data_IF_482697697603
#
_entry.id   IF_482697697603
#
_cell.length_a   1.000
_cell.length_b   1.000
_cell.length_c   1.000
_cell.angle_alpha   90.00
_cell.angle_beta   90.00
_cell.angle_gamma   90.00
#
_symmetry.space_group_name_H-M   'P 1'
#
loop_
_entity.id
_entity.type
_entity.pdbx_description
1 polymer ?
#
# COMPACT_ATOMS: atom_id res chain seq x y z
N UNK A 1 -5.62 17.81 14.75
CA UNK A 1 -4.50 18.12 14.23
C UNK A 1 -3.70 16.69 14.46
N UNK A 2 -3.59 16.33 15.57
CA UNK A 2 -2.32 14.57 15.44
C UNK A 2 -3.01 13.68 14.36
N UNK A 3 -4.17 13.54 14.29
CA UNK A 3 -4.79 12.63 13.35
C UNK A 3 -4.62 12.61 11.69
N UNK A 4 -4.74 14.48 11.74
CA UNK A 4 -3.78 14.45 10.23
C UNK A 4 -3.05 14.39 10.08
N UNK A 5 -2.00 14.42 10.91
CA UNK A 5 -0.44 14.26 10.93
C UNK A 5 0.09 12.62 10.89
N UNK A 6 -0.79 12.18 11.22
CA UNK A 6 -0.60 10.48 10.80
C UNK A 6 -1.29 10.51 9.41
N UNK A 7 -2.55 10.85 8.85
CA UNK A 7 -2.74 10.94 7.64
C UNK A 7 -1.71 11.38 6.15
N UNK A 8 -0.68 12.37 7.16
CA UNK A 8 0.12 12.41 5.98
C UNK A 8 1.20 11.77 5.29
N UNK A 9 1.18 10.49 6.29
CA UNK A 9 1.69 9.07 6.03
C UNK A 9 1.27 8.87 4.67
N UNK A 10 -0.27 8.84 4.76
CA UNK A 10 -1.13 8.01 3.62
C UNK A 10 -0.45 9.38 2.18
N UNK A 11 -0.78 10.21 2.28
CA UNK A 11 -0.25 10.76 1.58
C UNK A 11 1.44 11.36 0.63
N UNK A 12 2.35 10.97 1.48
CA UNK A 12 3.85 10.43 1.59
C UNK A 12 3.80 9.13 0.75
N UNK A 13 3.20 8.01 0.86
CA UNK A 13 2.97 7.02 0.72
C UNK A 13 2.61 6.98 -1.62
N UNK A 14 1.68 7.62 -1.27
CA UNK A 14 0.39 7.34 -2.32
C UNK A 14 -0.01 9.01 -2.75
N UNK A 15 -0.99 8.90 -4.12
CA UNK A 15 -1.51 9.69 -4.79
C UNK A 15 -3.26 9.37 -4.81
N UNK A 16 -3.41 10.91 -4.71
CA UNK A 16 -5.05 10.77 -4.47
C UNK A 16 -5.53 9.68 -5.79
N UNK A 17 -6.29 8.24 -5.93
CA UNK A 17 -6.92 7.68 -7.15
C UNK A 17 -5.30 6.93 -7.70
N UNK A 18 -4.26 6.36 -7.03
CA UNK A 18 -3.33 5.78 -7.98
C UNK A 18 -3.51 4.32 -7.08
N UNK A 19 -4.78 4.01 -6.43
CA UNK A 19 -4.95 2.80 -5.66
C UNK A 19 -4.27 2.05 -5.13
N UNK A 20 -2.97 2.54 -4.78
CA UNK A 20 -1.59 2.33 -3.80
C UNK A 20 -2.25 1.82 -1.73
N UNK A 21 -2.98 2.49 -1.68
CA UNK A 21 -4.01 2.11 -0.58
C UNK A 21 -5.26 1.32 -0.91
N UNK A 22 -4.95 -0.02 -1.13
CA UNK A 22 -6.13 -1.47 -1.43
C UNK A 22 -6.94 -1.37 -0.04
N UNK A 23 -6.43 -0.75 1.34
CA UNK A 23 -6.95 -1.35 2.62
C UNK A 23 -7.03 -0.35 3.53
N UNK A 24 -8.00 -0.07 4.45
CA UNK A 24 -7.74 0.64 5.45
C UNK A 24 -6.44 0.21 6.30
N UNK A 25 -5.33 1.46 6.58
CA UNK A 25 -4.29 1.19 6.77
C UNK A 25 -4.42 2.02 8.61
N UNK A 26 -4.18 1.60 9.96
CA UNK A 26 -4.44 1.88 11.10
C UNK A 26 -3.03 2.29 11.44
N UNK A 27 -3.15 2.87 12.91
CA UNK A 27 -1.98 2.83 13.76
C UNK A 27 -1.37 1.69 14.60
N UNK A 28 -0.35 1.14 14.35
CA UNK A 28 -0.13 -0.28 15.67
C UNK A 28 0.96 0.51 16.26
N UNK A 29 1.91 0.65 15.62
CA UNK A 29 3.12 1.22 16.69
C UNK A 29 3.53 2.73 15.98
N UNK A 30 4.06 3.90 17.69
CA UNK A 30 4.57 4.62 17.35
C UNK A 30 6.05 4.77 18.81
N UNK A 31 7.28 5.10 17.98
CA UNK A 31 8.09 5.28 18.99
C UNK A 31 8.06 5.91 19.80
N UNK A 32 7.90 7.14 19.56
CA UNK A 32 8.04 8.26 20.47
C UNK A 32 6.77 9.39 20.09
N UNK A 33 6.49 10.43 20.06
CA UNK A 33 5.83 11.64 19.98
C UNK A 33 6.29 12.70 21.27
N UNK A 34 7.07 13.41 20.65
CA UNK A 34 7.34 14.79 21.43
C UNK A 34 6.13 15.74 21.16
N UNK A 35 6.00 16.84 22.08
CA UNK A 35 4.88 17.94 21.86
C UNK A 35 6.35 19.33 22.70
N UNK A 36 5.91 20.15 22.02
CA UNK A 36 6.36 21.41 22.91
C UNK A 36 4.80 21.83 23.12
N UNK A 37 4.78 22.32 24.46
CA UNK A 37 3.42 22.58 25.34
C UNK A 37 3.29 24.03 25.10
N UNK A 38 4.94 24.60 24.96
CA UNK A 38 4.71 26.36 24.95
C UNK A 38 4.27 27.27 23.70
N UNK A 39 5.19 26.26 22.67
CA UNK A 39 4.53 26.54 20.90
C UNK A 39 3.29 26.01 21.23
N UNK A 40 2.80 25.10 21.54
CA UNK A 40 1.01 24.75 21.75
C UNK A 40 0.21 25.78 22.73
N UNK A 41 0.77 26.11 23.23
CA UNK A 41 0.17 27.74 24.06
C UNK A 41 -0.34 28.94 23.58
N UNK A 42 0.64 29.27 22.67
CA UNK A 42 1.37 30.38 21.56
C UNK A 42 0.52 30.17 20.50
N UNK A 43 -0.24 28.81 20.27
CA UNK A 43 -1.22 28.62 18.83
C UNK A 43 -2.09 29.71 19.55
N UNK A 44 -2.86 30.40 18.44
CA UNK A 44 -4.20 31.44 18.53
C UNK A 44 -5.18 30.46 18.25
N UNK A 45 -6.33 31.06 19.62
CA UNK A 45 -7.80 30.33 19.87
C UNK A 45 -8.56 29.75 18.14
N UNK A 46 -8.20 30.94 16.95
CA UNK A 46 -8.91 30.45 15.71
C UNK A 46 -8.03 29.40 14.78
N UNK A 47 -9.28 29.35 14.06
CA UNK A 47 -8.11 28.03 12.62
C UNK A 47 -6.67 28.96 12.85
N UNK A 48 -5.78 27.72 12.41
CA UNK A 48 -4.53 27.99 12.28
C UNK A 48 -4.12 26.94 10.66
N UNK A 49 -3.27 27.75 9.88
CA UNK A 49 -2.06 26.63 9.24
C UNK A 49 -1.06 26.17 9.63
N UNK A 50 -1.22 25.02 9.90
CA UNK A 50 0.37 24.14 10.47
C UNK A 50 1.26 23.75 9.52
N UNK A 51 1.96 23.90 8.28
CA UNK A 51 2.64 22.84 7.67
C UNK A 51 3.25 21.69 8.47
N UNK A 52 3.45 20.48 7.79
CA UNK A 52 3.83 19.45 7.79
C UNK A 52 4.94 18.91 7.12
N UNK A 53 5.55 18.26 7.61
CA UNK A 53 6.73 17.30 7.11
C UNK A 53 6.50 15.53 7.02
N UNK A 54 5.69 14.83 6.38
CA UNK A 54 6.17 13.20 6.65
C UNK A 54 6.94 12.84 5.41
N UNK A 55 7.70 11.93 6.19
CA UNK A 55 9.08 11.54 5.60
C UNK A 55 8.97 10.03 5.61
N UNK A 56 9.12 9.02 4.69
CA UNK A 56 8.59 7.38 4.58
C UNK A 56 10.21 6.62 5.09
N UNK A 57 10.32 5.92 5.97
CA UNK A 57 11.42 4.87 5.75
C UNK A 57 11.43 4.09 5.63
N UNK A 58 12.60 2.98 5.25
CA UNK A 58 12.29 1.89 4.20
C UNK A 58 10.91 0.79 4.68
N UNK A 59 10.63 0.75 3.36
CA UNK A 59 9.61 -0.27 3.58
C UNK A 59 9.82 -1.38 4.32
N UNK A 60 8.87 -1.93 4.93
CA UNK A 60 8.79 -3.14 6.13
C UNK A 60 7.30 -4.13 5.15
N UNK A 61 7.05 -4.68 4.73
CA UNK A 61 6.73 -5.39 4.32
C UNK A 61 5.34 -4.79 3.76
N UNK A 62 3.98 -4.90 3.97
CA UNK A 62 2.67 -4.05 3.80
C UNK A 62 3.01 -2.96 4.61
N UNK A 63 3.43 -2.87 5.31
CA UNK A 63 3.21 -1.27 6.39
C UNK A 63 4.02 -0.51 5.98
N UNK A 64 3.36 1.23 6.15
CA UNK A 64 3.77 2.43 6.18
C UNK A 64 4.58 2.86 7.39
N UNK A 65 5.63 3.04 7.15
CA UNK A 65 6.71 3.51 8.34
C UNK A 65 7.34 4.80 8.27
N UNK A 66 6.77 5.50 8.82
CA UNK A 66 7.43 7.40 8.58
C UNK A 66 7.72 7.78 9.74
N UNK A 67 8.08 9.53 9.66
CA UNK A 67 8.32 9.87 10.63
C UNK A 67 7.52 11.63 9.92
N UNK A 68 7.29 12.04 10.93
CA UNK A 68 5.92 13.27 10.80
C UNK A 68 7.21 14.17 11.91
N UNK A 69 7.20 15.68 11.37
CA UNK A 69 6.93 16.75 11.61
C UNK A 69 5.90 17.90 11.56
N UNK A 70 5.49 18.10 12.43
CA UNK A 70 4.25 19.67 12.49
C UNK A 70 5.08 20.71 12.96
N UNK A 71 5.19 22.06 11.90
CA UNK A 71 5.98 23.34 12.17
C UNK A 71 4.62 24.50 12.59
N UNK A 72 5.21 24.88 13.47
CA UNK A 72 4.28 26.21 13.63
C UNK A 72 3.86 26.76 12.33
N UNK A 73 3.12 28.08 12.13
CA UNK A 73 2.79 29.05 10.77
C UNK A 73 4.04 29.28 10.08
N UNK A 74 5.09 29.88 10.60
CA UNK A 74 6.32 30.11 10.51
C UNK A 74 7.40 29.62 9.83
N UNK A 75 7.06 28.27 10.18
CA UNK A 75 8.11 26.84 9.47
C UNK A 75 9.37 26.66 10.09
N UNK A 76 9.58 27.56 10.88
CA UNK A 76 11.27 27.32 11.75
C UNK A 76 11.22 26.66 13.05
N UNK A 77 9.67 26.60 13.91
CA UNK A 77 9.76 25.97 15.35
C UNK A 77 9.13 24.65 15.05
N UNK A 78 9.20 23.41 15.55
CA UNK A 78 8.68 22.45 15.62
C UNK A 78 7.47 21.93 16.72
N UNK A 79 6.59 22.23 16.46
CA UNK A 79 5.06 22.17 17.60
C UNK A 79 4.97 20.45 17.80
N UNK A 80 5.30 19.27 17.20
CA UNK A 80 4.53 18.36 17.25
C UNK A 80 5.88 17.47 16.17
N UNK A 81 6.26 16.16 16.90
CA UNK A 81 7.09 15.85 16.29
C UNK A 81 6.46 14.04 16.47
N UNK A 82 6.38 13.10 15.24
CA UNK A 82 6.19 11.73 15.54
C UNK A 82 7.13 10.97 15.00
N UNK A 83 7.84 10.38 16.25
CA UNK A 83 8.57 9.31 15.29
C UNK A 83 8.80 7.73 14.92
N UNK A 84 8.96 7.14 13.82
CA UNK A 84 8.70 5.92 13.45
C UNK A 84 6.93 5.28 13.59
N UNK A 85 5.98 6.43 13.32
CA UNK A 85 4.68 5.56 13.09
C UNK A 85 4.65 4.21 12.19
N UNK A 86 4.04 3.39 12.83
CA UNK A 86 3.92 2.30 11.86
C UNK A 86 1.99 2.32 12.07
N UNK A 87 1.79 2.22 10.22
CA UNK A 87 0.89 2.28 10.12
C UNK A 87 0.35 0.46 8.93
N UNK A 88 -0.75 -0.21 10.16
CA UNK A 88 -0.94 -1.73 9.26
C UNK A 88 -2.31 -1.82 8.23
N UNK A 89 -2.05 -2.53 7.58
CA UNK A 89 -3.59 -2.75 6.85
C UNK A 89 -4.35 -3.81 8.16
N UNK A 90 -5.67 -3.40 8.15
CA UNK A 90 -6.69 -3.40 9.50
C UNK A 90 -6.95 -4.77 9.13
N UNK A 91 -6.36 -4.96 8.08
CA UNK A 91 -6.94 -6.66 7.48
C UNK A 91 -6.27 -7.27 6.41
N UNK A 92 -5.42 -8.49 6.90
CA UNK A 92 -4.50 -9.46 5.74
C UNK A 92 -4.58 -9.08 4.53
N UNK A 93 -3.89 -9.27 3.89
CA UNK A 93 -4.08 -8.65 2.08
C UNK A 93 -4.57 -10.68 1.83
N UNK A 94 -5.47 -10.23 0.64
CA UNK A 94 -5.80 -11.55 0.02
C UNK A 94 -6.02 -11.42 -1.65
N UNK A 95 -6.10 -12.13 -2.21
CA UNK A 95 -6.32 -12.70 -3.62
C UNK A 95 -6.90 -11.80 -4.14
N UNK A 96 -8.44 -10.89 -3.89
CA UNK A 96 -8.81 -10.02 -4.19
C UNK A 96 -8.42 -8.64 -4.36
N UNK A 97 -7.17 -8.15 -3.24
CA UNK A 97 -6.74 -7.29 -3.03
C UNK A 97 -5.57 -6.90 -4.19
N UNK A 98 -5.40 -8.09 -5.28
CA UNK A 98 -4.09 -7.84 -5.58
C UNK A 98 -4.70 -7.00 -6.94
N UNK A 99 -3.87 -6.34 -7.50
CA UNK A 99 -3.64 -5.46 -8.87
C UNK A 99 -2.58 -5.98 -9.82
N UNK A 100 -3.72 -6.74 -10.86
CA UNK A 100 -2.75 -7.24 -12.24
C UNK A 100 -2.42 -6.03 -12.73
N UNK A 101 -1.04 -5.01 -12.47
CA UNK A 101 -0.78 -4.03 -13.32
C UNK A 101 0.19 -5.05 -14.73
N UNK A 102 1.01 -5.93 -14.78
CA UNK A 102 1.57 -6.62 -15.36
C UNK A 102 0.24 -8.21 -16.18
N UNK A 103 0.27 -7.67 -17.53
CA UNK A 103 0.27 -8.81 -18.49
C UNK A 103 1.09 -9.07 -19.71
N UNK A 104 1.31 -10.36 -20.07
CA UNK A 104 2.06 -10.83 -21.48
C UNK A 104 0.97 -10.74 -22.10
N UNK A 105 1.78 -10.71 -23.18
CA UNK A 105 1.23 -11.95 -24.57
C UNK A 105 1.62 -12.93 -24.72
N UNK A 106 0.40 -13.73 -24.54
CA UNK A 106 0.66 -14.99 -25.09
C UNK A 106 0.52 -15.50 -26.18
N UNK A 107 1.41 -15.51 -27.73
CA UNK A 107 0.91 -15.91 -28.96
C UNK A 107 0.52 -17.58 -28.86
N UNK A 108 -0.24 -17.74 -29.47
CA UNK A 108 -0.94 -19.44 -29.85
C UNK A 108 -1.29 -19.25 -31.30
N UNK A 109 -2.25 -20.41 -31.46
CA UNK A 109 -2.82 -21.09 -32.83
C UNK A 109 -3.56 -20.15 -33.09
N UNK A 110 -3.47 -19.18 -34.47
CA UNK A 110 -4.67 -18.40 -34.85
C UNK A 110 -6.04 -18.83 -35.11
N UNK A 111 -6.45 -20.11 -35.05
CA UNK A 111 -7.36 -20.81 -35.55
C UNK A 111 -7.82 -21.95 -34.06
N UNK A 112 -9.28 -22.35 -33.83
CA UNK A 112 -8.75 -24.06 -33.17
C UNK A 112 -8.50 -24.93 -34.02
N UNK A 113 -7.23 -25.53 -33.32
CA UNK A 113 -6.45 -26.74 -33.90
C UNK A 113 -6.66 -27.71 -32.60
N UNK A 114 -7.50 -28.91 -33.20
CA UNK A 114 -7.55 -29.98 -32.36
C UNK A 114 -6.33 -30.44 -32.40
N UNK A 115 -5.20 -30.71 -32.66
CA UNK A 115 -3.90 -30.82 -32.67
C UNK A 115 -3.35 -30.88 -31.89
N UNK A 116 -3.24 -29.15 -32.04
CA UNK A 116 -2.49 -28.14 -31.01
C UNK A 116 -3.42 -28.60 -29.39
N UNK A 117 -4.43 -28.67 -29.09
CA UNK A 117 -5.40 -28.90 -28.42
C UNK A 117 -4.62 -30.29 -27.40
N UNK A 118 -4.62 -31.79 -28.23
CA UNK A 118 -4.69 -32.54 -28.01
C UNK A 118 -2.95 -32.80 -27.25
N UNK A 119 -1.98 -32.19 -27.97
CA UNK A 119 -0.75 -31.87 -27.55
C UNK A 119 0.18 -33.22 -27.99
N UNK A 120 0.43 -33.81 -26.74
CA UNK A 120 1.18 -35.38 -26.58
C UNK A 120 0.00 -35.86 -26.16
N UNK A 121 -1.04 -35.76 -25.49
CA UNK A 121 -2.70 -36.59 -25.10
C UNK A 121 -2.77 -37.43 -26.15
N UNK A 122 -2.49 -39.22 -25.92
CA UNK A 122 -2.49 -39.92 -27.61
C UNK A 122 -3.02 -40.99 -26.24
N UNK A 123 -4.09 -41.70 -27.10
CA UNK A 123 -4.76 -42.75 -26.76
C UNK A 123 -3.54 -43.77 -25.98
N UNK A 124 -3.58 -44.72 -25.63
CA UNK A 124 -2.55 -45.63 -24.77
C UNK A 124 -3.00 -46.72 -25.59
N UNK A 125 -1.76 -47.63 -25.81
CA UNK A 125 -2.08 -49.06 -26.68
C UNK A 125 -3.07 -49.38 -26.85
N UNK A 126 -3.12 -49.71 -24.86
CA UNK A 126 -4.58 -50.56 -24.45
C UNK A 126 -6.10 -50.24 -24.83
N UNK A 127 -5.88 -48.52 -24.71
CA UNK A 127 -7.35 -48.19 -25.44
C UNK A 127 -7.34 -48.31 -26.54
N UNK A 128 -6.64 -48.42 -27.60
CA UNK A 128 -6.54 -48.31 -28.57
C UNK A 128 -7.15 -49.89 -29.22
N UNK A 129 -6.66 -50.77 -28.33
CA UNK A 129 -6.68 -52.45 -28.65
C UNK A 129 -8.42 -52.51 -28.67
N UNK A 130 -8.98 -52.28 -27.53
CA UNK A 130 -10.22 -51.85 -26.81
C UNK A 130 -11.44 -51.51 -27.95
N UNK A 131 -10.77 -50.62 -28.29
CA UNK A 131 -11.49 -49.18 -29.28
C UNK A 131 -12.00 -50.61 -30.76
N UNK A 132 -10.78 -51.52 -30.91
CA UNK A 132 -10.83 -52.24 -32.61
C UNK A 132 -11.47 -53.34 -32.22
N UNK A 133 -12.35 -53.45 -31.31
CA UNK A 133 -12.94 -54.80 -30.78
C UNK A 133 -14.69 -54.63 -30.97
#
# INVERSE_FOLDING_TARGET
MLDVAFQASFLAQSTPGDEQLWSLHVPTSIKCIRVNPELCRSLPGSSTQLPLSAVLHAPDGISIRSSIDVFVENGQETLLQVEDLVMKPFSPATASDDRPMFSTTQYSVSMPDGNAAIGCDRPSVEETEVAQL
#
